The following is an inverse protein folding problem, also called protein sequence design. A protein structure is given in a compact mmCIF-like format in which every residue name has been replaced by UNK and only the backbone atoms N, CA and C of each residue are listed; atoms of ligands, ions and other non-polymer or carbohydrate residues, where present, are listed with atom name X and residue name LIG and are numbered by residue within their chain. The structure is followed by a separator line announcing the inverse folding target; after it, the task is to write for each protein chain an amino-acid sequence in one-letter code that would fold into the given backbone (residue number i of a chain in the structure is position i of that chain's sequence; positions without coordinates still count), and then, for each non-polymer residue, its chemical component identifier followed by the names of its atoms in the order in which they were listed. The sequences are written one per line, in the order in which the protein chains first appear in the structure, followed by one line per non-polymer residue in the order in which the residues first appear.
data_IF_899761978419
#
_entry.id   IF_899761978419
#
_cell.length_a   1.000
_cell.length_b   1.000
_cell.length_c   1.000
_cell.angle_alpha   90.00
_cell.angle_beta   90.00
_cell.angle_gamma   90.00
#
_symmetry.space_group_name_H-M   'P 1'
#
loop_
_entity.id
_entity.type
_entity.pdbx_description
1 polymer ?
#
# COMPACT_ATOMS: atom_id res chain seq x y z
N UNK A 1 -45.02 67.78 -1.73
CA UNK A 1 -45.88 66.67 -1.92
C UNK A 1 -45.09 65.68 -1.22
N UNK A 2 -45.87 65.48 0.06
CA UNK A 2 -45.42 64.60 0.81
C UNK A 2 -45.33 62.77 0.35
N UNK A 3 -44.34 62.26 0.19
CA UNK A 3 -44.37 60.76 0.90
C UNK A 3 -45.08 59.81 -0.02
N UNK A 4 -44.36 59.03 -0.78
CA UNK A 4 -44.65 57.45 -0.62
C UNK A 4 -43.32 56.96 -1.40
N UNK A 5 -42.36 56.22 -0.65
CA UNK A 5 -41.10 55.36 -1.47
C UNK A 5 -41.80 54.05 -1.04
N UNK A 6 -42.05 53.30 -2.02
CA UNK A 6 -42.81 51.89 -1.63
C UNK A 6 -42.07 51.03 -0.47
N UNK A 7 -42.69 50.09 0.11
CA UNK A 7 -42.40 48.84 0.73
C UNK A 7 -41.72 48.16 0.39
N UNK A 8 -41.71 47.38 -0.65
CA UNK A 8 -40.87 46.85 -1.81
C UNK A 8 -39.28 46.53 -1.28
N UNK A 9 -38.58 47.22 -1.20
CA UNK A 9 -37.23 47.59 -1.01
C UNK A 9 -36.95 47.07 0.44
N UNK A 10 -37.97 47.09 1.58
CA UNK A 10 -37.56 46.85 2.80
C UNK A 10 -38.06 44.91 3.30
N UNK A 11 -38.83 44.11 2.18
CA UNK A 11 -38.60 43.05 1.99
C UNK A 11 -37.97 41.64 1.39
N UNK A 12 -36.60 42.51 0.69
CA UNK A 12 -35.89 41.88 0.04
C UNK A 12 -34.64 42.11 0.86
N UNK A 13 -34.29 43.00 1.38
CA UNK A 13 -33.22 42.82 2.52
C UNK A 13 -33.47 42.10 3.64
N UNK A 14 -34.22 41.96 4.17
CA UNK A 14 -34.71 40.88 5.35
C UNK A 14 -33.98 39.34 5.10
N UNK A 15 -34.52 38.77 3.56
CA UNK A 15 -33.68 37.54 3.59
C UNK A 15 -31.98 37.73 3.55
N UNK A 16 -31.71 38.71 3.07
CA UNK A 16 -30.22 38.98 2.70
C UNK A 16 -29.50 38.92 4.08
N UNK A 17 -29.80 39.61 5.46
CA UNK A 17 -29.54 39.92 6.31
C UNK A 17 -29.32 38.28 7.34
N UNK A 18 -30.51 38.03 6.77
CA UNK A 18 -30.54 36.25 7.08
C UNK A 18 -29.79 35.21 7.12
N UNK A 19 -29.56 35.60 5.87
CA UNK A 19 -28.36 34.56 4.83
C UNK A 19 -26.79 35.29 5.47
N UNK A 20 -26.79 36.51 5.67
CA UNK A 20 -25.16 36.46 6.18
C UNK A 20 -25.28 36.26 7.50
N UNK A 21 -26.35 36.33 8.33
CA UNK A 21 -26.41 35.70 9.78
C UNK A 21 -25.89 34.43 9.69
N UNK A 22 -26.60 33.90 9.38
CA UNK A 22 -26.51 32.17 8.36
C UNK A 22 -24.70 31.48 8.39
N UNK A 23 -24.69 33.04 7.48
CA UNK A 23 -23.12 32.26 6.63
C UNK A 23 -21.97 33.05 7.52
N UNK A 24 -22.13 33.38 9.23
CA UNK A 24 -21.16 33.76 9.99
C UNK A 24 -21.35 32.68 10.66
N UNK A 25 -22.99 31.97 11.38
CA UNK A 25 -22.88 30.87 11.72
C UNK A 25 -21.76 29.73 11.55
N UNK A 26 -22.22 29.68 10.19
CA UNK A 26 -21.42 28.55 9.63
C UNK A 26 -19.72 28.40 9.99
N UNK A 27 -19.66 29.81 9.56
CA UNK A 27 -18.47 29.86 9.27
C UNK A 27 -17.83 29.75 11.00
N UNK A 28 -18.76 30.44 12.23
CA UNK A 28 -17.82 30.35 13.50
C UNK A 28 -17.90 28.47 14.03
N UNK A 29 -18.86 27.93 13.30
CA UNK A 29 -18.69 26.33 13.68
C UNK A 29 -17.78 25.90 13.04
N UNK A 30 -17.15 26.41 11.61
CA UNK A 30 -16.10 25.86 10.94
C UNK A 30 -14.71 25.67 11.96
N UNK A 31 -14.68 27.32 12.38
CA UNK A 31 -13.40 27.82 12.94
C UNK A 31 -13.69 27.01 14.55
N UNK A 32 -14.53 26.48 15.31
CA UNK A 32 -14.93 25.66 16.32
C UNK A 32 -14.53 24.26 16.03
N UNK A 33 -14.49 23.73 14.78
CA UNK A 33 -14.15 22.66 14.52
C UNK A 33 -12.76 22.00 14.24
N UNK A 34 -11.94 23.52 13.45
CA UNK A 34 -10.45 23.29 13.27
C UNK A 34 -9.76 23.52 14.55
N UNK A 35 -10.57 24.31 15.73
CA UNK A 35 -9.59 24.67 16.56
C UNK A 35 -9.81 23.06 17.56
N UNK A 36 -10.93 22.45 17.56
CA UNK A 36 -10.80 21.13 18.10
C UNK A 36 -10.00 19.89 17.52
N UNK A 37 -9.86 20.29 16.31
CA UNK A 37 -8.96 19.64 15.51
C UNK A 37 -7.28 19.67 15.90
N UNK A 38 -7.12 21.16 15.59
CA UNK A 38 -6.06 21.19 16.09
C UNK A 38 -5.64 20.72 17.84
N UNK A 39 -6.31 21.27 18.98
CA UNK A 39 -6.29 20.66 20.32
C UNK A 39 -5.92 19.53 20.49
N UNK A 40 -6.63 18.08 19.47
CA UNK A 40 -6.50 17.12 19.56
C UNK A 40 -5.03 16.63 18.80
N UNK A 41 -4.42 16.48 17.66
CA UNK A 41 -3.47 16.71 16.94
C UNK A 41 -2.04 17.55 17.92
N UNK A 42 -1.99 18.38 18.73
CA UNK A 42 -1.16 18.94 20.01
C UNK A 42 -1.44 18.31 21.14
N UNK A 43 -2.53 17.49 21.51
CA UNK A 43 -2.81 16.22 22.90
C UNK A 43 -1.65 14.88 22.20
N UNK A 44 -1.87 14.50 20.69
CA UNK A 44 -1.00 13.63 20.30
C UNK A 44 0.39 13.33 20.18
N UNK A 45 0.65 14.97 20.04
CA UNK A 45 1.97 15.32 19.60
C UNK A 45 3.08 15.20 21.02
N UNK A 46 2.05 15.97 21.97
CA UNK A 46 2.51 15.88 23.31
C UNK A 46 3.09 14.43 23.77
N UNK A 47 1.60 13.70 23.31
CA UNK A 47 1.57 12.54 24.01
C UNK A 47 2.99 11.41 23.61
N UNK A 48 2.78 11.43 21.73
CA UNK A 48 4.43 11.06 21.38
C UNK A 48 5.84 11.72 21.74
N UNK A 49 5.40 12.72 22.02
CA UNK A 49 6.89 13.31 23.01
C UNK A 49 7.43 12.50 24.00
N UNK A 50 6.58 12.49 25.22
CA UNK A 50 7.03 11.71 26.23
C UNK A 50 7.07 10.40 26.07
N UNK A 51 6.28 9.68 24.75
CA UNK A 51 6.63 8.27 24.65
C UNK A 51 7.97 7.78 23.71
N UNK A 52 8.67 9.03 22.96
CA UNK A 52 9.99 8.91 22.86
C UNK A 52 10.98 9.47 23.37
N UNK A 53 10.32 9.98 24.52
CA UNK A 53 11.61 10.34 25.66
C UNK A 53 11.98 9.63 26.91
N UNK A 54 10.77 8.30 26.38
CA UNK A 54 11.01 7.09 27.04
C UNK A 54 11.80 6.61 26.60
N UNK A 55 10.78 5.83 24.95
CA UNK A 55 12.23 5.37 24.15
C UNK A 55 13.54 5.35 24.50
N UNK A 56 13.77 6.77 23.99
CA UNK A 56 15.45 7.09 24.39
C UNK A 56 15.70 6.76 25.65
N UNK A 57 15.03 7.03 27.12
CA UNK A 57 15.80 6.55 28.14
C UNK A 57 15.92 4.80 28.16
N UNK A 58 14.85 4.19 27.55
CA UNK A 58 14.92 2.54 27.88
C UNK A 58 16.21 2.08 26.58
N UNK A 59 16.21 2.82 25.63
CA UNK A 59 17.79 2.51 24.68
C UNK A 59 18.92 2.66 25.08
N UNK A 60 19.34 3.59 26.16
CA UNK A 60 20.35 4.35 26.57
C UNK A 60 20.92 3.52 27.71
N UNK A 61 19.51 2.58 28.18
CA UNK A 61 20.08 1.35 29.36
C UNK A 61 20.06 0.36 28.75
N UNK A 62 19.72 -0.18 27.50
CA UNK A 62 19.79 -1.35 26.99
C UNK A 62 21.11 -1.27 26.18
N UNK A 63 21.87 0.02 25.50
CA UNK A 63 22.70 0.41 25.28
C UNK A 63 24.05 -0.39 26.35
N UNK A 64 23.86 0.54 27.34
CA UNK A 64 25.03 0.21 28.86
C UNK A 64 24.90 -1.00 29.85
N UNK A 65 23.54 -1.71 29.62
CA UNK A 65 23.67 -2.92 29.41
C UNK A 65 24.45 -4.22 28.75
N UNK A 66 24.34 -3.83 27.48
CA UNK A 66 25.11 -4.51 26.83
C UNK A 66 26.60 -4.47 26.36
N UNK A 67 26.76 -2.86 27.04
CA UNK A 67 27.99 -2.89 26.86
C UNK A 67 29.09 -3.33 28.52
N UNK A 68 28.47 -3.89 29.20
CA UNK A 68 28.43 -4.30 30.31
C UNK A 68 28.77 -5.64 30.65
N UNK A 69 27.75 -6.15 29.40
CA UNK A 69 27.63 -7.43 29.27
C UNK A 69 29.13 -7.98 28.20
N UNK A 70 29.54 -6.94 27.77
CA UNK A 70 30.68 -7.01 26.85
C UNK A 70 31.78 -7.32 27.56
N UNK A 71 31.84 -6.22 28.78
CA UNK A 71 32.88 -6.06 29.83
C UNK A 71 33.13 -7.47 30.27
N UNK A 72 31.85 -7.96 30.94
CA UNK A 72 31.92 -9.27 31.67
C UNK A 72 32.57 -10.37 31.19
N UNK A 73 31.99 -10.54 29.69
CA UNK A 73 32.67 -11.51 28.37
C UNK A 73 33.96 -11.24 28.51
N UNK A 74 34.38 -10.02 28.05
CA UNK A 74 36.15 -9.72 27.83
C UNK A 74 36.91 -10.02 29.04
N UNK A 75 36.41 -9.81 30.80
CA UNK A 75 36.88 -10.23 31.44
C UNK A 75 37.01 -11.23 32.22
N UNK A 76 35.79 -12.39 31.50
CA UNK A 76 36.14 -14.41 31.96
C UNK A 76 36.88 -14.65 30.69
N UNK A 77 37.09 -14.21 29.69
CA UNK A 77 38.01 -14.48 28.37
C UNK A 77 39.32 -14.20 28.91
N UNK A 78 40.13 -13.14 29.69
CA UNK A 78 41.08 -13.01 30.37
C UNK A 78 41.88 -13.98 31.32
N UNK A 79 40.55 -14.94 32.26
CA UNK A 79 41.37 -15.41 33.05
C UNK A 79 41.35 -17.12 33.39
N UNK A 80 41.15 -17.28 31.58
CA UNK A 80 41.99 -18.57 31.81
C UNK A 80 43.72 -18.06 31.22
N UNK A 81 44.49 -19.40 32.28
CA UNK A 81 45.68 -19.01 32.42
C UNK A 81 46.30 -20.01 31.46
N UNK A 82 47.50 -19.72 30.42
CA UNK A 82 47.97 -20.57 29.62
C UNK A 82 49.07 -21.61 30.32
N UNK A 83 48.10 -22.75 29.66
CA UNK A 83 49.37 -24.37 30.52
C UNK A 83 49.60 -24.67 28.90
N UNK A 84 50.95 -24.27 28.24
CA UNK A 84 51.71 -25.05 27.68
C UNK A 84 52.24 -26.36 28.32
N UNK A 85 52.28 -27.09 27.62
CA UNK A 85 53.13 -28.12 27.64
C UNK A 85 52.81 -30.21 26.46
N UNK A 86 52.54 -29.81 25.31
CA UNK A 86 53.83 -31.04 24.64
C UNK A 86 53.44 -32.09 25.36
N UNK A 87 53.20 -33.13 24.31
CA UNK A 87 54.22 -33.92 23.35
C UNK A 87 53.30 -35.40 22.72
N UNK A 88 53.85 -35.62 21.64
CA UNK A 88 53.71 -37.31 21.11
C UNK A 88 52.19 -37.68 20.84
N UNK A 89 51.75 -38.39 19.40
CA UNK A 89 52.40 -39.09 18.34
C UNK A 89 51.68 -40.73 19.12
N UNK A 90 50.67 -40.84 18.20
CA UNK A 90 50.35 -42.32 17.54
C UNK A 90 48.99 -42.23 17.02
N UNK A 91 49.05 -43.00 15.52
CA UNK A 91 48.40 -43.57 15.09
C UNK A 91 49.11 -44.71 14.40
N UNK A 92 48.52 -46.24 14.63
CA UNK A 92 47.14 -46.66 13.50
C UNK A 92 46.76 -47.38 14.48
N UNK A 93 45.37 -47.88 14.00
CA UNK A 93 44.98 -48.32 12.80
C UNK A 93 43.30 -49.00 12.75
N UNK A 94 42.36 -49.10 11.51
CA UNK A 94 41.81 -49.91 11.37
C UNK A 94 41.20 -50.59 11.94
N UNK A 95 39.86 -51.29 12.14
CA UNK A 95 39.31 -52.90 11.90
C UNK A 95 37.55 -52.55 12.68
N UNK A 96 36.62 -52.55 11.67
CA UNK A 96 35.39 -52.64 11.77
C UNK A 96 35.51 -54.79 12.47
N UNK A 97 34.41 -55.21 12.70
CA UNK A 97 33.08 -55.64 12.41
C UNK A 97 31.57 -55.92 13.20
N UNK A 98 30.85 -55.87 12.34
CA UNK A 98 29.60 -56.51 12.22
C UNK A 98 28.45 -56.61 13.54
N UNK A 99 27.39 -56.59 13.30
CA UNK A 99 26.06 -57.66 13.23
C UNK A 99 25.23 -57.19 13.65
N UNK A 100 24.04 -57.40 13.84
CA UNK A 100 23.19 -57.96 12.35
C UNK A 100 21.38 -57.81 12.84
N UNK A 101 21.13 -57.13 11.42
CA UNK A 101 19.81 -57.65 10.88
C UNK A 101 18.57 -58.61 11.21
N UNK A 102 17.59 -57.83 10.54
CA UNK A 102 16.39 -58.75 9.84
C UNK A 102 15.17 -57.91 9.71
N UNK A 103 15.22 -57.63 7.93
CA UNK A 103 14.42 -58.80 7.59
C UNK A 103 12.89 -58.16 7.82
N UNK A 104 11.53 -58.60 7.13
CA UNK A 104 11.62 -59.18 5.48
C UNK A 104 9.87 -58.12 4.89
N UNK A 105 10.50 -57.79 3.70
CA UNK A 105 10.06 -58.40 2.17
C UNK A 105 8.67 -58.80 1.89
N UNK A 106 7.83 -59.01 1.76
CA UNK A 106 7.12 -59.78 0.23
C UNK A 106 6.66 -58.92 -0.57
N UNK A 107 6.86 -58.98 -2.23
CA UNK A 107 6.22 -58.57 -3.10
C UNK A 107 4.43 -59.04 -3.33
N UNK A 108 3.55 -58.53 -4.17
CA UNK A 108 3.55 -59.30 -5.31
C UNK A 108 1.92 -58.44 -5.80
N UNK A 109 1.89 -57.98 -6.85
CA UNK A 109 1.53 -58.18 -8.17
C UNK A 109 0.16 -58.49 -8.67
N UNK A 110 -0.37 -57.63 -9.90
CA UNK A 110 -1.68 -58.02 -11.10
C UNK A 110 -2.74 -57.94 -10.64
N UNK A 111 -3.45 -57.11 -11.50
CA UNK A 111 -5.03 -57.37 -12.07
C UNK A 111 -6.07 -56.81 -12.31
N UNK A 112 -6.82 -56.04 -13.00
CA UNK A 112 -7.50 -56.00 -13.48
C UNK A 112 -9.19 -55.45 -12.99
N UNK A 113 -9.95 -54.91 -13.16
CA UNK A 113 -11.32 -54.87 -13.79
C UNK A 113 -12.18 -53.38 -13.46
N UNK A 114 -11.91 -52.76 -14.65
CA UNK A 114 -13.62 -51.87 -14.63
C UNK A 114 -15.09 -52.37 -14.37
N UNK A 115 -16.13 -51.42 -14.16
CA UNK A 115 -16.84 -50.66 -15.57
C UNK A 115 -17.59 -48.91 -15.02
N UNK A 116 -17.69 -48.69 -15.45
CA UNK A 116 -18.95 -47.67 -15.62
C UNK A 116 -18.22 -46.10 -15.35
N UNK A 117 -19.12 -45.36 -16.75
CA UNK A 117 -19.44 -44.45 -17.24
C UNK A 117 -20.34 -43.50 -16.16
N UNK A 118 -20.37 -42.09 -16.62
CA UNK A 118 -20.85 -41.16 -17.86
C UNK A 118 -20.94 -39.84 -17.69
N UNK A 119 -20.49 -39.41 -18.73
CA UNK A 119 -20.90 -37.66 -18.95
C UNK A 119 -20.11 -36.56 -18.59
N UNK A 120 -20.16 -35.74 -19.22
CA UNK A 120 -20.35 -34.76 -21.08
C UNK A 120 -19.36 -33.90 -21.17
N UNK A 121 -19.10 -33.93 -22.50
CA UNK A 121 -18.00 -32.78 -23.14
C UNK A 121 -19.20 -32.38 -24.41
N UNK A 122 -19.59 -30.78 -24.27
CA UNK A 122 -20.30 -30.37 -25.01
C UNK A 122 -19.48 -28.92 -25.28
N UNK A 123 -19.18 -28.92 -26.97
CA UNK A 123 -18.16 -28.03 -27.37
C UNK A 123 -19.01 -27.18 -28.55
N UNK A 124 -19.71 -26.12 -28.67
CA UNK A 124 -19.38 -25.43 -29.68
C UNK A 124 -20.12 -24.94 -30.56
N UNK A 125 -20.31 -23.40 -31.05
CA UNK A 125 -20.74 -22.69 -32.13
C UNK A 125 -21.89 -22.34 -32.72
N UNK A 126 -21.88 -20.89 -32.72
CA UNK A 126 -22.41 -20.05 -33.52
C UNK A 126 -23.08 -18.93 -33.59
N UNK A 127 -22.31 -17.77 -33.97
CA UNK A 127 -22.00 -17.33 -34.90
C UNK A 127 -23.53 -15.89 -35.30
N UNK A 128 -22.92 -14.45 -35.40
CA UNK A 128 -23.60 -13.49 -35.92
C UNK A 128 -24.96 -12.79 -35.47
N UNK A 129 -25.05 -11.56 -35.62
CA UNK A 129 -25.76 -10.47 -36.40
C UNK A 129 -25.70 -9.13 -35.29
N UNK A 130 -25.23 -8.21 -36.69
CA UNK A 130 -24.97 -6.81 -36.37
C UNK A 130 -25.89 -6.11 -36.77
N UNK A 131 -26.19 -4.23 -35.97
CA UNK A 131 -26.79 -3.70 -35.98
C UNK A 131 -26.85 -2.23 -35.60
N UNK A 132 -26.56 -1.59 -36.20
CA UNK A 132 -26.31 0.50 -36.10
C UNK A 132 -27.30 0.81 -34.93
N UNK A 133 -27.31 1.76 -34.51
CA UNK A 133 -28.08 3.31 -34.50
C UNK A 133 -26.95 4.30 -33.63
N UNK A 134 -26.49 4.57 -34.68
CA UNK A 134 -26.29 6.48 -34.25
C UNK A 134 -27.74 7.07 -34.74
N UNK A 135 -27.78 8.52 -33.71
CA UNK A 135 -27.99 9.76 -33.75
C UNK A 135 -27.96 10.42 -32.82
N UNK A 136 -27.50 11.38 -33.14
CA UNK A 136 -27.32 12.84 -31.83
C UNK A 136 -28.61 13.43 -31.27
N UNK A 137 -28.31 13.87 -30.37
CA UNK A 137 -28.31 15.39 -29.77
C UNK A 137 -27.95 16.18 -29.03
N UNK A 138 -27.72 17.26 -29.67
CA UNK A 138 -26.79 18.83 -28.93
C UNK A 138 -27.78 19.46 -28.08
N UNK A 139 -26.77 19.97 -27.09
CA UNK A 139 -27.63 20.97 -26.01
C UNK A 139 -27.98 20.19 -24.95
N UNK A 140 -27.40 20.23 -23.47
CA UNK A 140 -26.94 21.86 -23.27
C UNK A 140 -25.92 21.97 -21.94
N UNK A 141 -24.86 22.62 -21.86
CA UNK A 141 -23.62 22.17 -20.60
C UNK A 141 -23.79 22.66 -19.77
N UNK A 142 -24.06 21.36 -18.96
CA UNK A 142 -23.83 20.83 -17.88
C UNK A 142 -21.87 20.42 -17.64
N UNK A 143 -21.22 20.54 -16.91
CA UNK A 143 -19.66 19.68 -16.79
C UNK A 143 -20.18 18.68 -16.11
N UNK A 144 -20.55 17.79 -17.48
CA UNK A 144 -20.35 16.06 -17.10
C UNK A 144 -18.81 15.69 -16.90
N UNK A 145 -19.07 15.77 -15.05
CA UNK A 145 -17.76 15.20 -14.56
C UNK A 145 -17.67 13.53 -14.66
N UNK A 146 -18.74 12.96 -15.48
CA UNK A 146 -18.38 11.28 -15.97
C UNK A 146 -18.23 10.71 -17.09
N UNK A 147 -17.37 12.11 -18.51
CA UNK A 147 -17.32 11.81 -19.61
C UNK A 147 -15.94 11.92 -19.61
N UNK A 148 -14.93 12.55 -19.13
CA UNK A 148 -13.69 12.15 -18.74
C UNK A 148 -13.18 11.03 -17.43
N UNK A 149 -12.46 9.86 -18.14
CA UNK A 149 -11.96 8.91 -17.02
C UNK A 149 -10.22 9.23 -17.19
N UNK A 150 -10.15 10.20 -15.92
CA UNK A 150 -8.38 10.11 -15.59
C UNK A 150 -7.87 10.21 -14.58
N UNK A 151 -6.96 10.08 -13.90
CA UNK A 151 -6.22 9.70 -13.18
C UNK A 151 -6.68 10.50 -11.72
N UNK A 152 -7.61 11.43 -11.88
CA UNK A 152 -7.84 12.40 -10.49
C UNK A 152 -8.85 11.71 -10.05
N UNK A 153 -9.29 10.51 -10.65
CA UNK A 153 -10.50 9.59 -9.89
C UNK A 153 -9.99 8.73 -8.82
N UNK A 154 -9.03 8.45 -9.39
CA UNK A 154 -8.19 7.33 -8.40
C UNK A 154 -7.20 8.07 -7.04
N UNK A 155 -8.01 7.37 -5.95
CA UNK A 155 -7.39 7.69 -4.35
C UNK A 155 -5.99 7.38 -3.97
N UNK A 156 -4.96 7.95 -4.61
CA UNK A 156 -3.34 7.88 -4.62
C UNK A 156 -2.94 8.23 -3.02
N UNK A 157 -2.66 7.52 -2.45
CA UNK A 157 -2.30 8.27 -0.88
C UNK A 157 -0.48 7.51 -0.52
N UNK A 158 0.17 8.16 0.31
CA UNK A 158 1.65 7.70 0.64
C UNK A 158 0.96 7.03 1.75
N UNK A 159 1.84 5.67 2.17
CA UNK A 159 2.10 4.89 3.10
C UNK A 159 3.29 4.24 3.40
N UNK A 160 3.34 3.69 5.28
CA UNK A 160 4.77 3.20 5.59
C UNK A 160 3.71 1.73 6.09
N UNK A 161 4.67 0.79 5.49
CA UNK A 161 4.25 -0.50 5.66
C UNK A 161 4.79 -0.66 7.24
N UNK A 162 4.42 -0.93 8.00
CA UNK A 162 4.30 -1.01 9.52
C UNK A 162 4.57 -2.66 9.31
N UNK A 163 3.73 -3.17 9.29
CA UNK A 163 4.54 -4.75 8.98
C UNK A 163 4.60 -5.61 8.01
N UNK A 164 5.54 -6.55 7.23
CA UNK A 164 5.41 -7.59 6.32
C UNK A 164 5.48 -8.92 6.98
N UNK A 165 4.73 -10.03 6.77
CA UNK A 165 5.08 -11.11 6.41
C UNK A 165 4.44 -12.06 5.30
N UNK A 166 5.14 -13.05 5.63
CA UNK A 166 4.64 -13.86 3.67
C UNK A 166 3.11 -14.45 4.29
N UNK A 167 2.50 -14.59 2.76
CA UNK A 167 0.92 -15.10 3.26
C UNK A 167 0.89 -16.42 3.74
N UNK A 168 -0.10 -16.61 4.73
CA UNK A 168 0.23 -18.50 5.47
C UNK A 168 -0.45 -19.38 4.00
N UNK A 169 -1.03 -18.99 3.13
CA UNK A 169 -1.48 -19.92 1.79
C UNK A 169 -1.27 -19.35 0.84
N UNK A 170 0.31 -18.84 0.75
CA UNK A 170 0.79 -18.20 -0.73
C UNK A 170 1.70 -17.84 -0.57
N UNK A 171 3.22 -18.79 -1.20
CA UNK A 171 4.09 -18.48 -0.81
C UNK A 171 4.89 -17.55 -2.37
N UNK A 172 3.72 -17.05 -3.47
CA UNK A 172 4.06 -15.52 -3.94
C UNK A 172 3.73 -14.21 -3.58
N UNK A 173 3.19 -14.39 -1.99
CA UNK A 173 1.85 -13.46 -1.65
C UNK A 173 3.08 -12.33 -0.34
N UNK A 174 2.93 -11.44 -0.28
CA UNK A 174 2.85 -10.90 1.54
C UNK A 174 1.68 -10.27 1.74
N UNK A 175 1.54 -10.33 2.88
CA UNK A 175 0.34 -9.71 3.89
C UNK A 175 1.13 -8.67 4.64
N UNK A 176 0.69 -7.50 4.03
CA UNK A 176 1.14 -6.16 4.80
C UNK A 176 0.16 -5.41 5.72
N UNK A 177 0.71 -5.10 7.06
CA UNK A 177 0.15 -3.98 7.90
C UNK A 177 0.20 -2.21 7.26
N UNK A 178 -0.65 -1.70 6.64
CA UNK A 178 -0.08 -0.20 6.27
C UNK A 178 -0.70 0.73 6.55
N UNK A 179 0.19 2.01 7.35
CA UNK A 179 -0.66 2.85 7.99
C UNK A 179 -0.78 4.21 6.45
N UNK A 180 -1.86 4.45 6.34
CA UNK A 180 -2.75 5.32 5.17
C UNK A 180 -2.69 6.78 5.34
N UNK A 181 -2.68 7.40 7.16
CA UNK A 181 -2.83 8.60 7.81
C UNK A 181 -4.52 7.89 8.20
N UNK A 182 -5.22 7.09 8.02
CA UNK A 182 -6.50 6.82 8.62
C UNK A 182 -6.68 6.64 10.32
N UNK A 183 -7.28 5.95 10.87
CA UNK A 183 -7.52 5.93 12.02
C UNK A 183 -7.04 4.27 12.20
N UNK A 184 -7.26 3.45 11.39
CA UNK A 184 -6.52 2.29 11.64
C UNK A 184 -5.87 1.84 10.67
N UNK A 185 -4.86 1.09 10.52
CA UNK A 185 -3.75 0.36 9.57
C UNK A 185 -4.62 -0.06 8.38
N UNK A 186 -4.57 -0.76 7.17
CA UNK A 186 -4.87 -1.32 5.74
C UNK A 186 -4.20 -2.59 5.90
N UNK A 187 -4.96 -3.53 5.43
CA UNK A 187 -4.50 -4.51 5.25
C UNK A 187 -3.77 -4.88 3.62
N UNK A 188 -3.04 -4.98 3.44
CA UNK A 188 -2.69 -5.21 1.93
C UNK A 188 -1.63 -6.58 1.69
N UNK A 189 -2.59 -7.12 0.30
CA UNK A 189 -1.52 -8.32 -0.19
C UNK A 189 -1.25 -7.98 -1.16
N UNK A 190 0.27 -8.19 -1.21
CA UNK A 190 1.16 -7.56 -2.54
C UNK A 190 1.76 -9.03 -3.07
N UNK A 191 2.07 -8.88 -4.45
CA UNK A 191 2.59 -10.43 -5.02
C UNK A 191 4.32 -9.71 -4.99
N UNK A 192 4.74 -9.57 -4.43
CA UNK A 192 6.32 -8.98 -4.28
C UNK A 192 7.31 -9.51 -3.53
N UNK A 193 7.06 -11.03 -3.34
CA UNK A 193 8.28 -12.01 -3.13
C UNK A 193 9.29 -12.26 -4.19
N UNK A 194 8.79 -12.31 -5.13
CA UNK A 194 10.15 -12.69 -6.12
C UNK A 194 10.96 -11.71 -6.34
N UNK A 195 10.73 -10.23 -5.95
CA UNK A 195 10.97 -9.36 -6.31
C UNK A 195 11.74 -8.21 -5.05
N UNK A 196 11.09 -8.42 -3.89
CA UNK A 196 11.34 -7.51 -2.99
C UNK A 196 11.70 -8.34 -1.83
N UNK A 197 12.46 -8.20 -1.21
CA UNK A 197 13.12 -9.37 -0.33
C UNK A 197 12.22 -8.42 1.74
N UNK A 198 11.76 -9.28 2.32
CA UNK A 198 10.92 -8.78 3.23
C UNK A 198 11.56 -8.03 3.75
N UNK A 199 12.99 -8.14 4.48
CA UNK A 199 13.90 -6.99 5.13
C UNK A 199 13.54 -5.31 4.46
N UNK A 200 13.50 -5.41 3.35
CA UNK A 200 13.49 -4.43 2.45
C UNK A 200 11.51 -3.38 2.52
N UNK A 201 10.98 -4.31 2.64
CA UNK A 201 9.14 -3.95 3.34
C UNK A 201 9.02 -3.38 4.45
N UNK A 202 9.55 -3.84 5.20
CA UNK A 202 9.53 -3.43 6.97
C UNK A 202 9.73 -2.15 7.00
N UNK A 203 8.63 -1.21 7.38
CA UNK A 203 8.84 0.46 7.60
C UNK A 203 9.45 1.11 6.36
N UNK A 204 8.89 0.54 4.97
CA UNK A 204 8.98 1.47 3.96
C UNK A 204 7.93 2.46 3.53
N UNK A 205 8.15 3.04 3.17
CA UNK A 205 7.21 4.28 2.73
C UNK A 205 6.83 3.68 1.22
N UNK A 206 5.88 3.96 0.72
CA UNK A 206 5.05 3.43 -0.53
C UNK A 206 3.87 4.47 -1.13
N UNK A 207 3.55 4.28 -2.18
CA UNK A 207 2.44 4.68 -2.64
C UNK A 207 1.48 3.76 -3.08
N UNK A 208 0.33 4.07 -2.68
CA UNK A 208 -1.06 3.01 -2.39
C UNK A 208 -2.04 3.58 -3.50
N UNK A 209 -2.74 2.78 -3.99
CA UNK A 209 -4.05 2.86 -4.49
C UNK A 209 -5.34 2.80 -3.74
N UNK A 210 -6.12 3.55 -2.68
CA UNK A 210 -6.78 3.68 -1.49
C UNK A 210 -8.47 3.23 -2.00
N UNK A 211 -8.87 3.74 -3.09
CA UNK A 211 -10.37 3.53 -3.55
C UNK A 211 -11.01 2.29 -4.42
N UNK A 212 -10.03 1.04 -4.80
CA UNK A 212 -10.37 0.32 -5.21
C UNK A 212 -10.73 -0.55 -4.58
N UNK A 213 -12.41 -1.21 -4.85
CA UNK A 213 -12.78 -2.53 -4.48
C UNK A 213 -12.23 -3.75 -3.47
N UNK A 214 -12.46 -3.30 -2.12
CA UNK A 214 -11.63 -4.57 -1.57
C UNK A 214 -11.65 -6.22 -1.96
N UNK A 215 -10.51 -6.57 -2.57
CA UNK A 215 -10.13 -7.87 -2.83
C UNK A 215 -10.18 -9.06 -2.14
N UNK A 216 -10.90 -10.23 -2.42
CA UNK A 216 -10.12 -11.80 -0.90
C UNK A 216 -9.00 -12.28 -2.17
N UNK A 217 -7.74 -12.10 -1.55
CA UNK A 217 -6.47 -12.93 -1.82
C UNK A 217 -6.51 -13.93 -1.09
N UNK A 218 -6.71 -15.08 -1.57
CA UNK A 218 -6.48 -16.55 -0.87
C UNK A 218 -6.73 -16.66 0.73
N UNK A 219 -7.89 -15.81 1.15
CA UNK A 219 -8.37 -16.06 2.32
C UNK A 219 -8.20 -14.45 3.00
N UNK A 220 -7.40 -13.83 2.80
CA UNK A 220 -7.33 -12.38 3.06
C UNK A 220 -7.88 -11.62 2.72
N UNK A 221 -8.45 -10.04 2.99
CA UNK A 221 -8.64 -9.10 2.11
C UNK A 221 -7.90 -8.08 2.27
N UNK A 222 -7.25 -7.70 0.97
CA UNK A 222 -6.71 -6.52 0.82
C UNK A 222 -7.73 -5.26 0.42
N UNK A 223 -7.04 -4.38 1.36
CA UNK A 223 -7.87 -3.16 1.24
C UNK A 223 -7.14 -1.98 0.66
N UNK A 224 -6.12 -2.31 -0.52
CA UNK A 224 -5.43 -1.35 -1.27
C UNK A 224 -4.64 -2.40 -1.90
N UNK A 225 -3.65 -1.48 -2.86
CA UNK A 225 -3.03 -1.83 -4.11
C UNK A 225 -1.42 -1.21 -3.73
N UNK A 226 -0.56 -1.58 -3.79
CA UNK A 226 0.96 -1.33 -3.36
C UNK A 226 1.31 -1.11 -5.31
N UNK A 227 1.76 0.64 -5.33
CA UNK A 227 1.64 1.11 -7.08
C UNK A 227 3.56 1.15 -7.16
N UNK A 228 3.58 -0.34 -8.00
CA UNK A 228 4.94 -0.79 -8.17
C UNK A 228 4.85 -0.45 -9.67
N UNK A 229 6.32 0.01 -10.38
CA UNK A 229 6.67 -0.06 -11.29
C UNK A 229 6.75 -1.32 -11.95
N UNK A 230 6.85 -1.71 -13.16
CA UNK A 230 6.87 -3.17 -13.90
C UNK A 230 7.48 -3.31 -14.94
N UNK A 231 8.44 -3.92 -15.18
CA UNK A 231 9.06 -4.72 -16.55
C UNK A 231 9.00 -5.56 -16.83
N UNK A 232 8.88 -6.76 -17.86
CA UNK A 232 9.30 -7.84 -18.38
C UNK A 232 9.94 -8.56 -17.18
N UNK A 233 10.86 -8.11 -16.78
CA UNK A 233 12.19 -8.90 -15.99
C UNK A 233 11.82 -8.64 -14.62
N UNK A 234 11.34 -7.47 -13.99
CA UNK A 234 11.71 -6.85 -12.91
C UNK A 234 10.34 -6.00 -12.41
N UNK A 235 9.95 -5.76 -10.90
CA UNK A 235 8.72 -4.96 -10.57
C UNK A 235 9.93 -4.19 -8.79
N UNK A 236 9.59 -2.87 -9.51
CA UNK A 236 10.08 -1.71 -8.72
C UNK A 236 8.94 -1.12 -7.91
N UNK A 237 9.00 -1.20 -6.67
CA UNK A 237 8.30 -0.40 -5.58
C UNK A 237 8.37 1.08 -6.24
N UNK A 238 7.02 2.11 -6.20
CA UNK A 238 7.42 3.44 -6.06
C UNK A 238 7.90 4.33 -4.89
N UNK A 239 8.65 5.00 -4.92
CA UNK A 239 9.22 5.74 -3.55
C UNK A 239 8.51 7.01 -3.76
N UNK A 240 7.83 7.39 -2.75
CA UNK A 240 7.64 8.72 -2.30
C UNK A 240 8.58 10.28 -2.24
N UNK A 241 8.92 10.95 -2.53
CA UNK A 241 9.34 11.83 -1.95
C UNK A 241 9.75 11.76 -0.65
N UNK A 242 11.00 12.33 -0.40
CA UNK A 242 11.36 12.62 0.84
C UNK A 242 10.68 13.43 1.51
N UNK A 243 10.96 12.87 2.57
CA UNK A 243 9.88 14.07 4.15
C UNK A 243 8.31 13.84 3.72
N UNK A 244 7.98 12.73 2.80
CA UNK A 244 6.49 12.32 2.94
C UNK A 244 5.94 11.81 4.43
N UNK A 245 4.99 11.91 4.38
CA UNK A 245 3.90 11.17 5.82
C UNK A 245 3.22 9.98 5.62
N UNK A 246 2.79 9.59 6.00
CA UNK A 246 1.19 8.46 5.86
C UNK A 246 0.13 9.33 5.57
N UNK A 247 -0.57 9.30 4.35
CA UNK A 247 -2.01 9.91 4.24
C UNK A 247 -1.62 10.84 2.90
N UNK A 248 -0.41 11.75 3.08
CA UNK A 248 -0.23 12.49 1.99
C UNK A 248 -0.87 12.21 0.41
N UNK A 249 -1.72 12.94 0.30
CA UNK A 249 -2.42 12.72 -1.26
C UNK A 249 -1.39 12.97 -2.36
N UNK A 250 -1.19 12.29 -3.24
CA UNK A 250 -0.53 11.84 -4.36
C UNK A 250 -1.45 12.54 -5.41
N UNK A 251 -1.05 13.64 -6.09
CA UNK A 251 -2.20 14.24 -7.17
C UNK A 251 -1.13 14.55 -8.69
N UNK A 252 -1.71 15.07 -9.34
CA UNK A 252 -1.24 15.82 -10.92
C UNK A 252 -1.93 16.90 -11.12
N UNK A 253 -1.11 17.53 -11.46
CA UNK A 253 -0.72 18.96 -11.48
C UNK A 253 -1.95 19.38 -12.45
N UNK A 254 -1.89 18.57 -14.03
CA UNK A 254 -2.77 18.25 -15.39
C UNK A 254 -4.40 18.03 -14.97
N UNK A 255 -4.28 17.55 -13.92
CA UNK A 255 -5.80 16.68 -13.69
C UNK A 255 -6.05 17.18 -12.34
N UNK A 256 -6.67 18.15 -12.15
CA UNK A 256 -7.44 18.71 -10.67
C UNK A 256 -8.68 17.72 -10.50
N UNK A 257 -9.12 17.40 -9.51
CA UNK A 257 -9.93 16.29 -9.43
C UNK A 257 -10.21 15.64 -8.01
N UNK A 258 -11.72 15.51 -7.55
CA UNK A 258 -11.53 14.51 -5.95
C UNK A 258 -11.95 12.98 -6.52
N UNK A 259 -11.03 12.05 -5.83
CA UNK A 259 -10.82 10.93 -6.30
C UNK A 259 -12.87 9.97 -6.05
N UNK A 260 -12.87 9.25 -6.75
CA UNK A 260 -14.04 8.44 -6.23
C UNK A 260 -14.33 7.62 -4.72
N UNK A 261 -15.22 7.91 -4.04
CA UNK A 261 -15.49 7.07 -2.92
C UNK A 261 -15.20 5.25 -3.03
N UNK A 262 -15.28 5.19 -4.11
CA UNK A 262 -15.06 3.68 -4.27
C UNK A 262 -14.90 3.37 -5.74
N UNK A 263 -14.03 2.94 -6.38
CA UNK A 263 -14.11 2.45 -7.95
C UNK A 263 -14.73 1.15 -8.35
N UNK A 264 -15.53 2.08 -9.14
CA UNK A 264 -16.43 0.41 -9.59
C UNK A 264 -16.18 -0.20 -10.84
N UNK A 265 -15.51 -1.60 -10.48
CA UNK A 265 -15.22 -2.31 -11.80
C UNK A 265 -15.72 -2.46 -12.79
N UNK A 266 -17.22 -2.29 -13.13
CA UNK A 266 -17.84 -2.06 -14.20
C UNK A 266 -17.45 -1.10 -14.80
N UNK A 267 -17.04 0.03 -14.47
CA UNK A 267 -16.35 1.46 -15.25
C UNK A 267 -15.04 0.86 -16.14
N UNK A 268 -14.22 0.61 -15.04
CA UNK A 268 -12.67 -0.16 -15.25
C UNK A 268 -12.05 1.27 -15.60
N UNK A 269 -12.34 2.06 -14.92
CA UNK A 269 -11.52 3.35 -14.21
C UNK A 269 -10.00 2.93 -14.06
N UNK A 270 -9.89 2.26 -13.12
CA UNK A 270 -8.05 1.99 -13.19
C UNK A 270 -7.40 1.55 -14.41
N UNK A 271 -7.86 0.66 -15.29
CA UNK A 271 -7.33 0.07 -16.61
C UNK A 271 -7.08 0.96 -17.64
N UNK A 272 -8.39 1.83 -17.98
CA UNK A 272 -8.26 2.69 -19.03
C UNK A 272 -7.25 3.52 -18.71
N UNK A 273 -7.12 4.27 -16.90
CA UNK A 273 -6.11 5.43 -16.36
C UNK A 273 -4.54 4.62 -16.40
N UNK A 274 -4.35 3.16 -16.34
CA UNK A 274 -3.31 2.46 -15.96
C UNK A 274 -2.85 1.96 -17.34
N UNK A 275 -3.07 2.29 -18.33
CA UNK A 275 -2.52 2.55 -19.85
C UNK A 275 -2.00 3.52 -19.93
N UNK A 276 -2.12 4.34 -19.45
CA UNK A 276 -1.09 6.01 -19.78
C UNK A 276 -0.09 6.10 -18.16
N UNK A 277 -0.10 5.21 -17.66
CA UNK A 277 0.80 5.07 -16.19
C UNK A 277 1.98 4.58 -16.75
N UNK A 278 3.40 5.46 -16.93
CA UNK A 278 4.36 5.10 -16.66
C UNK A 278 5.64 5.94 -15.94
N UNK A 279 6.79 5.14 -15.67
CA UNK A 279 7.40 5.91 -15.51
C UNK A 279 8.56 6.70 -16.93
N UNK A 280 9.00 7.97 -16.54
CA UNK A 280 9.60 8.87 -17.69
C UNK A 280 11.35 8.49 -17.62
N UNK A 281 11.67 9.35 -18.75
CA UNK A 281 13.63 9.17 -18.72
C UNK A 281 14.32 8.96 -17.32
N UNK A 282 13.63 9.72 -16.27
CA UNK A 282 13.92 10.39 -14.99
C UNK A 282 13.50 9.42 -13.55
N UNK A 283 12.60 8.15 -14.37
CA UNK A 283 12.48 7.26 -13.29
C UNK A 283 11.15 8.10 -12.51
N UNK A 284 10.80 8.83 -12.97
CA UNK A 284 9.78 9.66 -12.19
C UNK A 284 8.63 8.62 -12.55
N UNK A 285 7.37 8.54 -11.47
CA UNK A 285 6.00 8.21 -12.17
C UNK A 285 5.17 9.38 -12.36
N UNK A 286 4.57 9.01 -13.96
CA UNK A 286 3.90 10.15 -14.42
C UNK A 286 2.17 9.35 -15.20
N UNK A 287 1.60 10.11 -15.19
CA UNK A 287 0.47 9.88 -16.24
C UNK A 287 -0.13 10.78 -17.35
N UNK A 288 0.35 10.39 -18.43
CA UNK A 288 -0.05 11.55 -19.73
C UNK A 288 0.99 12.28 -19.41
N UNK A 289 2.22 11.96 -19.16
CA UNK A 289 2.93 12.84 -18.79
C UNK A 289 3.62 14.02 -17.86
N UNK A 290 1.88 14.03 -17.16
CA UNK A 290 1.94 15.10 -15.59
C UNK A 290 2.57 14.02 -14.55
N UNK A 291 3.49 14.41 -13.75
CA UNK A 291 3.73 13.45 -12.18
C UNK A 291 3.08 13.54 -11.45
N UNK A 292 3.60 12.09 -10.66
CA UNK A 292 2.99 11.88 -9.40
C UNK A 292 3.42 12.97 -8.48
N UNK A 293 3.17 13.63 -8.05
CA UNK A 293 3.41 14.83 -7.16
C UNK A 293 2.77 14.86 -5.70
N UNK A 294 3.29 14.71 -4.59
CA UNK A 294 3.16 15.18 -3.00
C UNK A 294 3.42 16.49 -3.16
N UNK A 295 2.38 17.39 -2.80
CA UNK A 295 2.09 18.49 -2.90
C UNK A 295 3.37 19.20 -1.94
N UNK A 296 4.18 20.19 -2.30
CA UNK A 296 5.20 20.65 -1.16
C UNK A 296 6.07 19.72 -0.72
N UNK A 297 6.44 18.22 -1.81
CA UNK A 297 7.55 17.72 -1.11
C UNK A 297 8.31 17.00 -1.97
N UNK A 298 7.43 17.07 -3.21
CA UNK A 298 9.00 16.30 -4.41
C UNK A 298 7.37 15.70 -5.46
N UNK A 299 8.08 14.45 -6.02
CA UNK A 299 7.88 13.34 -7.10
C UNK A 299 7.93 12.37 -6.29
N UNK A 300 7.34 11.50 -7.14
CA UNK A 300 7.04 10.07 -6.81
C UNK A 300 8.11 9.75 -7.90
N UNK A 301 9.14 8.33 -7.34
CA UNK A 301 9.82 7.68 -8.25
C UNK A 301 10.06 6.54 -8.28
N UNK A 302 10.55 5.50 -9.29
CA UNK A 302 11.18 4.11 -9.49
C UNK A 302 12.57 4.57 -8.99
N UNK A 303 13.17 3.23 -8.69
CA UNK A 303 14.48 3.54 -8.03
C UNK A 303 15.55 3.42 -9.58
N UNK A 304 14.90 2.23 -10.58
CA UNK A 304 16.22 1.96 -11.31
C UNK A 304 15.18 2.09 -12.90
N UNK A 305 14.00 1.54 -13.12
CA UNK A 305 13.00 1.63 -13.97
C UNK A 305 12.27 2.90 -14.77
N UNK A 306 12.75 3.04 -15.90
CA UNK A 306 12.46 4.28 -16.29
C UNK A 306 11.55 4.03 -17.75
N UNK A 307 10.91 4.98 -18.14
CA UNK A 307 9.95 4.15 -19.48
C UNK A 307 9.01 2.77 -19.20
N UNK A 308 9.04 2.79 -18.03
CA UNK A 308 8.38 1.39 -17.81
C UNK A 308 7.10 1.92 -17.20
N UNK A 309 5.70 0.65 -17.62
CA UNK A 309 4.86 0.79 -17.02
C UNK A 309 4.33 0.66 -15.75
N UNK A 310 3.13 1.21 -14.97
CA UNK A 310 2.77 0.86 -13.72
C UNK A 310 1.81 0.24 -13.40
N UNK A 311 1.88 -0.63 -12.29
CA UNK A 311 0.27 -1.34 -12.02
C UNK A 311 0.59 -2.01 -10.72
#
# INVERSE_FOLDING_TARGET
MSGHTPPLTRLEQKPSEADQIMEYFKQQVQLLKEKALLQASIREEKKLLVENAKLKKDIDELKKLLQDKQKRRAVKQATVPPVQCTSKLDTPESTTPAACTAHATIASTTTTTTPATHKDEGKRRKAERKGEKREKKQGVATLDHDARVDASRLDLRVGRIMEARKHPDADSLYVEEVDVGEAAPRTVVSGLVKHVPLEQLQNRMVVLLCNLKPAKMRGVVSQAMVMCTNSPERVEILDPPSGAVPGDRVTFQSFPGEPDKELNPKKKVWEQVQADLRTDSKCVATYKGAAFEVRGKGLCKAQTLSNSSIK
#
